data_IF_576212153260
#
_entry.id   IF_576212153260
#
_cell.length_a   1.000
_cell.length_b   1.000
_cell.length_c   1.000
_cell.angle_alpha   90.00
_cell.angle_beta   90.00
_cell.angle_gamma   90.00
#
_symmetry.space_group_name_H-M   'P 1'
#
loop_
_entity.id
_entity.type
_entity.pdbx_description
1 polymer ?
#
# COMPACT_ATOMS: atom_id res chain seq x y z
N UNK A 1 2.61 -6.13 5.90
CA UNK A 1 1.59 -5.00 5.26
C UNK A 1 0.96 -4.59 5.73
N UNK A 2 0.45 -3.25 5.71
CA UNK A 2 -0.09 -2.76 6.49
C UNK A 2 -1.68 -2.91 6.19
N UNK A 3 -2.18 -2.68 7.29
CA UNK A 3 -3.39 -2.73 7.98
C UNK A 3 -4.66 -1.65 7.61
N UNK A 4 -3.54 -0.18 8.00
CA UNK A 4 -4.04 1.31 8.36
C UNK A 4 -3.45 2.13 6.95
N UNK A 5 -4.01 2.63 6.40
CA UNK A 5 -3.05 4.09 5.64
C UNK A 5 -4.10 5.33 5.94
N UNK A 6 -3.03 6.65 6.55
CA UNK A 6 -3.46 7.38 6.31
C UNK A 6 -3.22 8.46 5.45
N UNK A 7 -4.06 9.16 4.88
CA UNK A 7 -4.03 10.07 3.42
C UNK A 7 -4.06 11.39 4.10
N UNK A 8 -3.34 11.72 3.29
CA UNK A 8 -3.31 13.89 3.00
C UNK A 8 -4.21 13.53 1.56
N UNK A 9 -4.86 14.95 1.65
CA UNK A 9 -6.11 15.39 0.76
C UNK A 9 -5.65 15.21 -1.03
N UNK A 10 -4.87 17.06 -0.23
CA UNK A 10 -4.40 17.86 -1.67
C UNK A 10 -3.07 17.30 -2.26
N UNK A 11 -3.13 17.21 -3.63
CA UNK A 11 -1.79 16.47 -4.24
C UNK A 11 -1.71 14.66 -3.81
N UNK A 12 -2.56 14.43 -3.17
CA UNK A 12 -2.25 12.82 -2.73
C UNK A 12 -3.22 12.01 -3.72
N UNK A 13 -4.97 12.40 -2.96
CA UNK A 13 -6.05 11.86 -3.86
C UNK A 13 -6.48 13.06 -4.58
N UNK A 14 -6.27 14.14 -4.65
CA UNK A 14 -7.06 15.22 -5.30
C UNK A 14 -6.01 15.66 -6.20
N UNK A 15 -6.06 16.53 -7.19
CA UNK A 15 -5.52 17.81 -7.68
C UNK A 15 -6.37 18.66 -7.69
N UNK A 16 -6.00 19.81 -7.00
CA UNK A 16 -5.94 21.45 -6.07
C UNK A 16 -5.44 22.02 -6.46
N UNK A 17 -4.04 21.66 -6.75
CA UNK A 17 -3.02 23.10 -7.15
C UNK A 17 -3.76 24.27 -7.92
N UNK A 18 -4.27 23.89 -8.99
CA UNK A 18 -5.31 25.03 -9.55
C UNK A 18 -5.49 26.30 -8.57
N UNK A 19 -6.42 25.50 -8.09
CA UNK A 19 -7.52 26.13 -7.20
C UNK A 19 -7.02 26.71 -5.80
N UNK A 20 -5.78 26.12 -5.71
CA UNK A 20 -4.84 26.63 -4.08
C UNK A 20 -4.06 28.41 -5.15
N UNK A 21 -3.17 27.69 -6.28
CA UNK A 21 -2.69 28.83 -6.93
C UNK A 21 -4.18 29.96 -6.90
N UNK A 22 -4.89 29.58 -8.01
CA UNK A 22 -5.68 31.17 -7.85
C UNK A 22 -6.27 32.02 -6.97
N UNK A 23 -6.66 30.92 -5.24
CA UNK A 23 -7.03 31.47 -4.51
C UNK A 23 -5.67 32.68 -3.90
N UNK A 24 -3.88 31.57 -3.79
CA UNK A 24 -2.88 32.52 -3.65
C UNK A 24 -2.41 33.75 -4.55
N UNK A 25 -2.88 33.68 -5.91
CA UNK A 25 -2.91 35.02 -6.78
C UNK A 25 -4.25 35.78 -6.13
N UNK A 26 -5.32 35.74 -6.05
CA UNK A 26 -5.74 36.56 -5.53
C UNK A 26 -5.59 37.06 -4.53
N UNK A 27 -4.68 36.55 -3.16
CA UNK A 27 -4.33 36.87 -1.98
C UNK A 27 -3.28 38.00 -2.15
N UNK A 28 -2.37 37.57 -3.47
CA UNK A 28 -1.33 38.41 -4.01
C UNK A 28 -1.69 39.80 -4.59
N UNK A 29 -2.64 39.65 -4.75
CA UNK A 29 -3.37 41.20 -5.81
C UNK A 29 -4.03 41.68 -4.72
N UNK A 30 -4.08 41.37 -3.60
CA UNK A 30 -4.65 42.61 -2.08
C UNK A 30 -3.34 43.02 -1.74
N UNK A 31 -2.15 42.14 -1.52
CA UNK A 31 -1.09 43.46 -1.24
C UNK A 31 -0.28 43.65 -2.65
N UNK A 32 -0.66 43.67 -3.75
CA UNK A 32 0.42 44.28 -4.81
C UNK A 32 1.58 43.09 -4.86
N UNK A 33 1.11 42.24 -4.35
CA UNK A 33 2.60 41.14 -5.35
C UNK A 33 2.09 41.06 -6.47
N UNK A 34 2.97 40.57 -7.50
CA UNK A 34 2.60 39.78 -8.53
C UNK A 34 2.00 38.50 -8.28
N UNK A 35 1.13 38.11 -9.21
CA UNK A 35 1.19 36.64 -9.13
C UNK A 35 2.04 35.59 -9.61
N UNK A 36 1.71 33.76 -8.85
CA UNK A 36 3.37 33.24 -10.03
C UNK A 36 2.31 32.61 -10.66
N UNK A 37 3.09 31.69 -11.06
CA UNK A 37 3.28 30.65 -12.56
C UNK A 37 3.24 29.38 -11.16
N UNK A 38 2.57 28.31 -11.94
CA UNK A 38 2.63 26.99 -11.04
C UNK A 38 3.90 26.38 -10.77
N UNK A 39 4.96 26.50 -11.26
CA UNK A 39 6.18 25.76 -11.37
C UNK A 39 6.79 27.07 -9.97
N UNK A 40 6.60 28.34 -10.10
CA UNK A 40 7.21 29.21 -9.19
C UNK A 40 6.51 29.01 -7.77
N UNK A 41 4.86 28.60 -8.15
CA UNK A 41 4.16 28.73 -6.70
C UNK A 41 4.57 26.82 -5.81
N UNK A 42 4.85 26.31 -6.62
CA UNK A 42 5.51 24.74 -6.41
C UNK A 42 6.71 24.77 -5.70
N UNK A 43 7.87 25.56 -6.34
CA UNK A 43 9.08 25.97 -5.41
C UNK A 43 9.38 26.44 -4.51
N UNK A 44 8.34 27.84 -3.99
CA UNK A 44 7.89 28.52 -3.20
C UNK A 44 7.23 28.05 -1.81
N UNK A 45 5.95 27.03 -2.16
CA UNK A 45 4.87 26.52 -1.50
C UNK A 45 5.42 26.21 -0.36
N UNK A 46 5.41 25.74 1.08
CA UNK A 46 5.67 25.22 2.11
C UNK A 46 4.42 25.41 3.06
N UNK A 47 4.21 24.19 4.08
CA UNK A 47 3.44 24.08 5.37
C UNK A 47 4.42 24.37 6.51
N UNK A 48 4.05 25.19 7.54
CA UNK A 48 3.10 25.43 8.15
C UNK A 48 2.87 26.86 6.90
N UNK A 49 1.54 26.83 5.84
CA UNK A 49 1.01 28.03 5.57
C UNK A 49 1.59 29.40 6.02
N UNK A 50 1.28 29.82 7.62
CA UNK A 50 1.64 31.13 8.39
C UNK A 50 3.36 31.65 8.13
N UNK A 51 4.05 30.70 7.80
CA UNK A 51 5.74 30.65 7.65
C UNK A 51 5.52 31.17 6.17
N UNK A 52 4.67 30.57 5.36
CA UNK A 52 5.00 30.68 3.69
C UNK A 52 4.65 32.69 3.38
N UNK A 53 3.51 32.33 3.98
CA UNK A 53 3.15 33.81 3.99
C UNK A 53 3.62 35.29 4.74
N UNK A 54 4.49 34.99 6.00
CA UNK A 54 5.04 35.61 6.80
C UNK A 54 6.92 35.80 5.78
N UNK A 55 7.22 34.77 4.69
CA UNK A 55 7.94 35.21 4.08
C UNK A 55 8.02 36.14 2.39
N UNK A 56 6.46 35.92 1.72
CA UNK A 56 6.43 36.44 0.95
C UNK A 56 5.30 37.38 1.14
N UNK A 57 4.80 37.99 2.18
CA UNK A 57 4.00 38.85 2.49
C UNK A 57 3.90 39.46 4.31
N UNK A 58 5.81 39.58 4.36
CA UNK A 58 5.91 39.72 5.85
C UNK A 58 5.06 41.11 6.62
N UNK A 59 4.43 41.97 6.27
CA UNK A 59 3.41 43.22 6.50
C UNK A 59 1.95 42.94 6.55
N UNK A 60 1.33 41.37 6.34
CA UNK A 60 0.01 41.37 5.44
C UNK A 60 -0.35 40.12 7.17
N UNK A 61 -1.75 40.61 7.42
CA UNK A 61 -2.34 40.29 8.85
C UNK A 61 -2.64 38.73 8.37
N UNK A 62 -2.26 37.73 9.26
CA UNK A 62 -2.48 36.20 8.84
C UNK A 62 -4.42 36.01 8.71
N UNK A 63 -4.67 36.72 9.35
CA UNK A 63 -6.46 36.67 9.63
C UNK A 63 -7.13 37.17 8.15
N UNK A 64 -6.44 38.28 7.98
CA UNK A 64 -6.68 38.96 6.74
C UNK A 64 -6.55 38.40 5.17
N UNK A 65 -5.40 37.59 5.57
CA UNK A 65 -4.69 36.44 3.74
C UNK A 65 -5.81 35.11 4.26
N UNK A 66 -5.95 35.05 5.46
CA UNK A 66 -7.15 33.44 5.54
C UNK A 66 -8.34 33.92 4.68
N UNK A 67 -9.09 35.29 4.88
CA UNK A 67 -10.04 35.66 4.53
C UNK A 67 -9.95 35.80 3.39
N UNK A 68 -9.12 36.56 2.98
CA UNK A 68 -8.49 36.13 1.52
C UNK A 68 -8.97 35.80 0.81
N UNK A 69 -8.03 34.20 1.45
CA UNK A 69 -7.86 33.20 0.76
C UNK A 69 -9.21 32.37 0.58
N UNK A 70 -10.19 32.06 1.30
CA UNK A 70 -11.20 31.25 1.62
C UNK A 70 -11.81 31.90 1.15
N UNK A 71 -12.19 33.11 0.76
CA UNK A 71 -13.27 33.68 -0.32
C UNK A 71 -12.72 33.67 -1.82
N UNK A 72 -11.15 33.60 -1.92
CA UNK A 72 -11.18 33.52 -3.46
C UNK A 72 -11.20 31.62 -3.60
N UNK A 73 -11.19 30.44 -2.79
CA UNK A 73 -11.11 29.79 -2.52
C UNK A 73 -12.85 29.13 -3.45
N UNK A 74 -13.31 29.65 -2.63
CA UNK A 74 -14.94 29.30 -2.91
C UNK A 74 -15.10 30.12 -4.07
N UNK A 75 -14.81 31.02 -4.60
CA UNK A 75 -15.24 31.60 -5.81
C UNK A 75 -14.63 31.38 -7.01
N UNK A 76 -13.24 30.55 -6.92
CA UNK A 76 -12.64 30.56 -8.01
C UNK A 76 -13.52 28.74 -8.77
N UNK A 77 -13.37 29.22 -10.38
CA UNK A 77 -13.77 28.24 -10.75
C UNK A 77 -12.54 26.84 -11.43
N UNK A 78 -11.93 26.92 -10.96
CA UNK A 78 -10.72 26.04 -11.28
C UNK A 78 -11.14 24.37 -10.43
N UNK A 79 -11.21 23.56 -11.09
CA UNK A 79 -11.74 22.37 -10.82
C UNK A 79 -10.92 21.26 -10.33
N UNK A 80 -11.44 20.61 -9.35
CA UNK A 80 -10.65 19.59 -8.44
C UNK A 80 -11.26 18.16 -8.73
N UNK A 81 -9.64 17.47 -8.95
CA UNK A 81 -10.40 16.39 -9.66
C UNK A 81 -9.82 15.10 -8.87
N UNK A 82 -10.39 13.90 -9.02
CA UNK A 82 -9.65 12.87 -8.34
C UNK A 82 -7.90 12.40 -9.18
N UNK A 83 -7.35 12.87 -8.45
CA UNK A 83 -6.01 12.15 -8.93
C UNK A 83 -6.44 10.95 -9.65
N UNK A 84 -5.14 10.78 -10.94
CA UNK A 84 -5.46 9.49 -11.41
C UNK A 84 -4.70 7.78 -10.46
N UNK A 85 -5.73 6.99 -10.83
CA UNK A 85 -5.63 5.77 -9.73
C UNK A 85 -5.98 5.78 -8.28
N UNK A 86 -6.28 7.03 -7.62
CA UNK A 86 -6.69 7.21 -6.14
C UNK A 86 -7.77 6.58 -6.06
N UNK A 87 -8.85 6.40 -6.81
CA UNK A 87 -10.19 5.12 -6.73
C UNK A 87 -10.21 4.25 -6.47
N UNK A 88 -8.98 3.95 -7.65
CA UNK A 88 -9.06 2.18 -7.73
C UNK A 88 -7.87 1.78 -6.07
N UNK A 89 -7.28 3.01 -5.47
CA UNK A 89 -6.81 2.48 -4.67
C UNK A 89 -7.33 2.36 -3.61
N UNK A 90 -8.12 3.35 -3.36
CA UNK A 90 -9.22 3.21 -2.31
C UNK A 90 -10.24 1.95 -2.02
N UNK A 91 -10.43 1.26 -3.56
CA UNK A 91 -11.29 0.29 -3.46
C UNK A 91 -10.19 -0.80 -3.39
N UNK A 92 -9.01 -0.79 -3.68
CA UNK A 92 -8.13 -1.90 -3.64
C UNK A 92 -7.76 -2.35 -2.26
N UNK A 93 -7.61 -1.16 -1.37
CA UNK A 93 -7.70 -1.16 -0.01
C UNK A 93 -9.21 -2.10 0.88
N UNK A 94 -10.39 -1.20 0.63
CA UNK A 94 -11.56 -1.89 0.78
C UNK A 94 -11.34 -3.00 0.43
N UNK A 95 -10.84 -3.63 -0.42
CA UNK A 95 -11.33 -4.96 -1.09
C UNK A 95 -10.04 -5.85 0.00
N UNK A 96 -9.53 -5.68 0.48
CA UNK A 96 -8.51 -5.91 1.36
C UNK A 96 -8.74 -5.88 3.13
N UNK A 97 -9.07 -5.07 3.12
CA UNK A 97 -9.76 -4.94 4.54
C UNK A 97 -8.75 -3.75 5.44
N UNK A 98 -8.44 -3.09 4.37
CA UNK A 98 -6.79 -1.95 5.06
C UNK A 98 -8.12 -0.82 5.43
N UNK A 99 -8.15 -0.55 6.71
CA UNK A 99 -8.51 0.97 6.77
C UNK A 99 -8.22 2.13 6.89
N UNK A 100 -9.12 3.14 6.14
CA UNK A 100 -8.28 4.06 5.36
C UNK A 100 -8.95 5.73 6.21
N UNK A 101 -8.36 6.66 6.26
CA UNK A 101 -8.25 7.84 7.29
C UNK A 101 -7.78 8.79 6.19
N UNK A 102 -8.42 10.31 6.88
CA UNK A 102 -8.19 11.36 6.20
C UNK A 102 -6.89 11.98 7.08
N UNK A 103 -5.86 12.72 6.73
CA UNK A 103 -5.46 13.71 8.15
C UNK A 103 -5.19 14.82 6.93
N UNK A 104 -5.58 16.04 7.15
CA UNK A 104 -5.69 16.85 6.12
C UNK A 104 -5.38 18.11 6.53
N UNK A 105 -4.89 19.23 6.35
CA UNK A 105 -4.97 20.67 7.04
C UNK A 105 -6.13 21.52 5.70
N UNK A 106 -6.57 21.31 5.02
CA UNK A 106 -7.55 21.55 4.16
C UNK A 106 -9.33 21.93 5.21
N UNK A 107 -9.72 22.94 5.07
CA UNK A 107 -10.49 23.44 5.85
C UNK A 107 -11.72 22.08 6.08
N UNK A 108 -12.52 21.80 7.24
CA UNK A 108 -12.96 21.31 7.19
C UNK A 108 -14.46 21.04 6.35
N UNK A 109 -15.06 22.24 6.57
CA UNK A 109 -15.84 22.91 5.47
C UNK A 109 -15.90 22.47 3.99
N UNK A 110 -14.97 22.99 3.25
CA UNK A 110 -14.33 22.85 1.97
C UNK A 110 -13.70 21.32 1.65
N UNK A 111 -13.12 20.35 2.46
CA UNK A 111 -12.64 19.12 2.51
C UNK A 111 -14.45 18.35 2.33
N UNK A 112 -15.28 18.38 3.02
CA UNK A 112 -16.79 18.12 3.13
C UNK A 112 -17.73 18.30 2.10
N UNK A 113 -17.35 19.52 1.36
CA UNK A 113 -18.02 19.97 -0.10
C UNK A 113 -16.99 18.78 -0.95
N UNK A 114 -15.73 19.02 -1.53
CA UNK A 114 -15.09 18.72 -2.36
C UNK A 114 -15.51 16.78 -2.11
N UNK A 115 -14.79 16.28 -1.03
CA UNK A 115 -15.08 14.60 -0.66
C UNK A 115 -16.47 14.53 -1.13
N UNK A 116 -18.02 14.69 -0.33
CA UNK A 116 -18.68 14.44 -1.09
C UNK A 116 -19.32 14.43 -2.74
N UNK A 117 -18.85 15.64 -3.51
CA UNK A 117 -19.19 15.58 -4.40
C UNK A 117 -18.32 14.42 -5.45
N UNK A 118 -17.16 14.70 -4.74
CA UNK A 118 -15.87 13.57 -5.47
C UNK A 118 -16.62 12.19 -5.44
N UNK A 119 -17.70 12.15 -4.67
CA UNK A 119 -17.75 10.45 -4.37
C UNK A 119 -16.94 9.70 -3.11
N UNK A 120 -16.45 10.05 -2.48
CA UNK A 120 -15.30 9.41 -1.95
C UNK A 120 -15.55 9.14 -0.08
N UNK A 121 -16.77 9.81 0.10
CA UNK A 121 -16.95 9.69 1.61
C UNK A 121 -16.88 8.27 2.21
N UNK A 122 -17.16 7.41 1.19
CA UNK A 122 -17.10 5.76 1.96
C UNK A 122 -15.96 5.17 2.07
N UNK A 123 -15.09 5.61 1.42
CA UNK A 123 -13.81 4.75 1.54
C UNK A 123 -13.17 5.49 2.79
N UNK A 124 -13.50 6.25 4.09
CA UNK A 124 -12.75 6.44 4.97
C UNK A 124 -13.38 6.15 6.38
N UNK A 125 -12.63 5.66 7.10
CA UNK A 125 -13.44 5.04 8.47
C UNK A 125 -13.26 6.63 9.13
N UNK A 126 -12.25 6.97 9.24
CA UNK A 126 -12.73 8.60 10.34
C UNK A 126 -12.14 9.45 9.39
N UNK A 127 -12.35 10.99 9.14
CA UNK A 127 -12.17 12.28 8.70
C UNK A 127 -11.43 12.64 9.49
N UNK A 128 -9.72 13.61 9.54
CA UNK A 128 -9.81 14.78 10.40
C UNK A 128 -9.35 15.80 9.30
N UNK A 129 -10.33 16.34 9.52
CA UNK A 129 -9.92 17.45 8.42
C UNK A 129 -10.34 19.61 9.43
N UNK A 130 -9.33 19.98 8.72
CA UNK A 130 -8.71 21.45 9.46
C UNK A 130 -7.91 21.43 10.14
N UNK A 131 -6.46 20.12 10.14
CA UNK A 131 -5.82 19.77 10.95
C UNK A 131 -4.55 20.40 10.29
N UNK A 132 -4.32 22.04 11.10
CA UNK A 132 -3.20 22.59 10.99
C UNK A 132 -1.81 22.08 11.35
N UNK A 133 -1.99 21.24 12.37
CA UNK A 133 -0.62 20.67 13.31
C UNK A 133 -0.98 19.10 13.24
N UNK A 134 -0.55 18.63 11.94
CA UNK A 134 -0.54 17.30 11.47
C UNK A 134 0.04 16.63 12.54
N UNK A 135 1.27 17.20 12.79
CA UNK A 135 2.55 16.43 13.85
C UNK A 135 1.66 15.98 15.45
N UNK A 136 1.17 17.62 15.86
CA UNK A 136 0.66 17.20 17.15
C UNK A 136 -0.91 15.70 17.26
N UNK A 137 -1.66 16.40 16.16
CA UNK A 137 -2.91 15.63 16.09
C UNK A 137 -2.70 14.04 15.71
N UNK A 138 -1.74 13.61 15.29
CA UNK A 138 -1.59 12.39 14.59
C UNK A 138 -1.32 10.98 15.65
N UNK A 139 -0.93 11.62 16.84
CA UNK A 139 -1.10 10.60 18.14
C UNK A 139 -2.03 10.31 18.76
N UNK A 140 -3.06 11.30 18.46
CA UNK A 140 -4.65 11.25 18.58
C UNK A 140 -5.44 10.73 17.95
N UNK A 141 -5.10 10.59 16.48
CA UNK A 141 -5.42 9.88 15.61
C UNK A 141 -5.18 8.44 15.70
N UNK A 142 -4.09 7.86 16.50
CA UNK A 142 -3.36 6.78 16.47
C UNK A 142 -4.29 6.12 17.40
N UNK A 143 -4.47 6.83 18.47
CA UNK A 143 -4.80 6.19 20.16
C UNK A 143 -6.49 6.31 19.66
N UNK A 144 -7.00 7.03 19.38
CA UNK A 144 -8.27 7.12 18.77
C UNK A 144 -8.92 6.11 17.77
N UNK A 145 -8.77 5.50 16.95
CA UNK A 145 -8.70 4.34 16.19
C UNK A 145 -8.16 3.22 16.45
N UNK A 146 -7.14 3.13 17.69
CA UNK A 146 -6.26 1.75 17.78
C UNK A 146 -5.37 1.42 17.16
N UNK A 147 -5.16 1.92 16.26
CA UNK A 147 -3.66 2.23 14.86
C UNK A 147 -3.07 1.87 15.80
N UNK A 148 -2.25 0.64 15.25
CA UNK A 148 -0.55 0.56 15.63
C UNK A 148 0.42 0.79 14.53
N UNK A 149 1.73 1.28 15.45
CA UNK A 149 2.33 2.28 14.18
C UNK A 149 3.51 0.88 12.87
N UNK A 150 3.74 -0.01 13.69
CA UNK A 150 4.22 -1.20 12.85
C UNK A 150 3.28 -1.89 11.31
N UNK A 151 1.91 -1.49 11.14
CA UNK A 151 1.31 -1.69 10.75
C UNK A 151 0.38 -0.36 9.63
N UNK A 152 0.83 0.54 10.18
CA UNK A 152 0.38 1.70 9.68
C UNK A 152 0.88 2.79 8.69
N UNK A 153 0.75 3.00 7.59
CA UNK A 153 1.17 4.22 6.74
C UNK A 153 0.63 5.44 6.71
N UNK A 154 1.42 6.47 6.39
CA UNK A 154 0.93 8.09 6.36
C UNK A 154 1.53 7.84 4.84
N UNK A 155 0.22 8.30 3.71
CA UNK A 155 0.85 8.94 2.16
C UNK A 155 0.42 10.20 1.93
N UNK A 156 1.44 10.80 1.46
CA UNK A 156 1.49 12.05 1.63
C UNK A 156 2.35 12.41 -0.10
N UNK A 157 2.07 13.82 -0.39
CA UNK A 157 2.86 14.46 -1.37
C UNK A 157 3.98 15.58 -0.80
N UNK A 158 3.60 15.89 0.37
CA UNK A 158 4.29 17.11 0.86
C UNK A 158 6.04 16.55 1.58
N UNK A 159 6.65 17.66 1.64
CA UNK A 159 7.43 17.29 3.09
C UNK A 159 7.06 17.08 4.88
N UNK A 160 6.30 17.97 5.03
CA UNK A 160 5.22 17.75 5.88
C UNK A 160 4.57 16.65 6.82
N UNK A 161 4.17 15.72 5.57
CA UNK A 161 3.61 14.54 5.59
C UNK A 161 4.65 13.63 6.14
N UNK A 162 5.75 13.56 5.62
CA UNK A 162 6.74 12.51 6.13
C UNK A 162 7.18 12.97 7.50
N UNK A 163 7.26 14.19 7.70
CA UNK A 163 8.00 14.84 9.14
C UNK A 163 6.60 14.09 10.17
N UNK A 164 5.48 14.37 9.81
CA UNK A 164 4.07 13.74 10.54
C UNK A 164 4.77 12.21 10.84
N UNK A 165 4.83 11.60 9.70
CA UNK A 165 4.85 10.12 9.64
C UNK A 165 5.56 9.72 11.07
N UNK A 166 7.21 10.49 10.82
CA UNK A 166 8.03 10.11 11.20
C UNK A 166 7.94 10.40 12.83
N UNK A 167 7.03 11.81 13.00
CA UNK A 167 6.56 11.90 14.51
C UNK A 167 5.79 11.02 15.15
N UNK A 168 5.28 10.61 14.21
CA UNK A 168 4.26 9.39 14.61
C UNK A 168 4.60 7.74 14.81
N UNK A 169 5.88 7.88 14.32
CA UNK A 169 6.95 6.49 14.14
C UNK A 169 5.87 5.28 13.32
N UNK A 170 5.71 5.83 12.30
CA UNK A 170 5.03 5.38 11.21
C UNK A 170 5.53 5.48 9.65
N UNK A 171 5.24 4.45 8.96
CA UNK A 171 5.74 4.23 7.40
C UNK A 171 5.20 5.39 6.98
N UNK A 172 6.17 6.39 6.17
CA UNK A 172 6.31 7.58 5.80
C UNK A 172 6.25 7.01 4.04
N UNK A 173 4.87 7.48 3.29
CA UNK A 173 4.91 6.83 1.91
C UNK A 173 5.07 8.37 1.29
N UNK A 174 5.80 8.83 0.64
CA UNK A 174 5.68 9.85 -0.46
C UNK A 174 5.11 9.72 -1.75
N UNK A 175 4.30 10.71 -2.73
CA UNK A 175 4.02 10.16 -3.29
C UNK A 175 4.45 11.63 -4.81
N UNK A 176 4.70 11.51 -6.02
CA UNK A 176 5.04 12.27 -6.65
C UNK A 176 3.61 13.33 -7.60
N UNK A 177 2.69 12.91 -7.36
CA UNK A 177 1.51 13.18 -7.73
C UNK A 177 1.01 14.97 -7.50
N UNK A 178 1.98 15.72 -6.21
CA UNK A 178 1.01 16.91 -5.52
C UNK A 178 1.95 18.13 -5.42
N UNK A 179 2.55 18.72 -4.85
CA UNK A 179 3.09 19.99 -4.76
C UNK A 179 5.00 19.69 -4.52
N UNK A 180 5.01 18.58 -4.22
CA UNK A 180 6.72 18.94 -3.80
C UNK A 180 7.40 17.74 -4.69
N UNK A 181 8.52 18.00 -5.50
CA UNK A 181 9.26 17.13 -6.10
C UNK A 181 9.97 16.18 -5.55
N UNK A 182 10.66 15.25 -6.48
CA UNK A 182 11.23 14.05 -5.78
C UNK A 182 12.70 14.96 -4.84
N UNK A 183 13.09 15.72 -5.36
CA UNK A 183 14.23 16.30 -4.34
C UNK A 183 13.68 16.72 -2.87
N UNK A 184 12.62 18.00 -3.12
CA UNK A 184 12.47 18.29 -2.17
C UNK A 184 11.93 17.47 -1.02
N UNK A 185 10.94 16.26 -1.35
CA UNK A 185 10.48 15.52 -0.57
C UNK A 185 11.66 14.14 -0.01
N UNK A 186 13.11 13.91 -1.08
CA UNK A 186 14.13 12.92 -0.41
C UNK A 186 15.01 13.90 0.80
N UNK A 187 14.28 15.19 1.14
CA UNK A 187 15.30 15.98 1.91
C UNK A 187 14.25 15.41 3.35
N UNK A 188 13.25 15.13 3.35
CA UNK A 188 12.16 14.52 4.35
C UNK A 188 13.08 13.30 5.23
N UNK A 189 13.66 12.35 4.24
CA UNK A 189 13.71 11.49 4.08
C UNK A 189 12.70 10.18 4.30
N UNK A 190 11.87 10.19 3.21
CA UNK A 190 10.49 8.63 3.79
C UNK A 190 10.69 7.70 3.56
N UNK A 191 10.29 6.91 3.69
CA UNK A 191 10.54 5.57 3.71
C UNK A 191 10.66 4.55 2.53
N UNK A 192 9.56 5.33 2.22
CA UNK A 192 9.06 5.12 -0.05
C UNK A 192 8.72 6.43 -0.38
N UNK A 193 9.43 6.39 -1.42
CA UNK A 193 9.43 7.41 -2.84
C UNK A 193 8.56 6.92 -3.59
N UNK A 194 6.98 6.86 -4.33
CA UNK A 194 6.87 6.15 -5.70
C UNK A 194 6.15 6.89 -6.39
N UNK A 195 6.02 7.15 -7.35
CA UNK A 195 5.43 8.09 -8.54
C UNK A 195 4.23 8.12 -7.91
N UNK A 196 3.47 7.56 -7.99
CA UNK A 196 2.00 7.40 -8.13
C UNK A 196 0.96 6.29 -6.94
N UNK A 197 -0.11 6.40 -6.75
CA UNK A 197 -0.90 5.09 -6.40
C UNK A 197 -0.94 3.90 -7.04
N UNK A 198 -0.73 3.78 -8.23
CA UNK A 198 -0.63 2.82 -9.02
C UNK A 198 0.67 2.08 -8.98
N UNK A 199 1.76 2.69 -8.43
CA UNK A 199 3.09 1.72 -8.71
C UNK A 199 3.11 1.24 -6.70
N UNK A 200 2.54 2.38 -5.94
CA UNK A 200 1.96 1.50 -4.52
C UNK A 200 1.61 0.15 -4.51
N UNK A 201 0.49 0.65 -4.72
CA UNK A 201 -1.14 -0.66 -5.14
C UNK A 201 0.70 -2.33 -5.92
N UNK A 202 0.58 -1.89 -6.97
CA UNK A 202 1.40 -2.97 -7.03
C UNK A 202 3.01 -3.45 -6.30
N UNK A 203 2.65 -2.76 -5.88
CA UNK A 203 4.48 -2.99 -4.71
C UNK A 203 3.57 -3.85 -3.55
N UNK A 204 2.42 -3.21 -2.80
CA UNK A 204 1.90 -3.58 -2.11
C UNK A 204 1.04 -5.15 -2.45
N UNK A 205 0.40 -5.62 -3.95
CA UNK A 205 0.32 -6.55 -4.49
C UNK A 205 1.27 -7.84 -4.05
N UNK A 206 2.51 -6.93 -4.48
CA UNK A 206 3.90 -8.24 -4.42
C UNK A 206 4.24 -8.48 -3.27
N UNK A 207 4.23 -7.69 -2.23
CA UNK A 207 4.71 -8.01 -1.09
C UNK A 207 3.17 -8.55 -0.04
N UNK A 208 2.21 -8.39 -0.53
CA UNK A 208 1.18 -9.04 0.38
C UNK A 208 0.94 -10.91 0.11
N UNK A 209 1.17 -11.32 0.90
CA UNK A 209 0.73 -12.66 0.91
C UNK A 209 -0.43 -12.44 0.85
N UNK A 210 -1.34 -13.84 0.17
CA UNK A 210 -2.64 -13.91 0.17
C UNK A 210 -3.20 -13.45 1.60
N UNK A 211 -3.90 -12.67 1.87
CA UNK A 211 -5.02 -12.46 3.37
C UNK A 211 -5.63 -13.97 3.90
N UNK A 212 -5.46 -13.88 4.89
CA UNK A 212 -6.37 -15.10 5.55
C UNK A 212 -7.58 -14.98 5.60
N UNK A 213 -8.62 -14.05 4.21
CA UNK A 213 -9.47 -13.79 4.09
C UNK A 213 -9.82 -14.57 2.78
N UNK A 214 -8.92 -15.39 1.92
CA UNK A 214 -9.06 -15.84 0.79
C UNK A 214 -9.23 -17.80 1.06
N UNK A 215 -10.50 -17.62 -0.42
CA UNK A 215 -10.50 -19.22 -0.09
C UNK A 215 -9.45 -19.86 -0.51
N UNK A 216 -9.23 -21.20 0.38
CA UNK A 216 -7.61 -21.90 0.04
C UNK A 216 -8.17 -23.08 -0.18
N UNK A 217 -7.05 -24.16 -0.70
CA UNK A 217 -7.07 -25.41 -0.63
C UNK A 217 -5.86 -26.06 0.25
N UNK A 218 -5.98 -26.74 1.72
CA UNK A 218 -5.04 -27.02 2.13
C UNK A 218 -4.79 -28.57 2.18
N UNK A 219 -3.53 -28.92 1.23
CA UNK A 219 -2.96 -30.17 1.62
C UNK A 219 -1.77 -30.03 2.66
N UNK A 220 -1.77 -30.61 4.07
CA UNK A 220 -1.08 -30.72 5.01
C UNK A 220 -0.10 -32.05 4.83
N UNK A 221 0.90 -32.59 5.38
CA UNK A 221 1.82 -33.30 5.84
C UNK A 221 1.61 -34.81 4.39
N UNK A 222 1.74 -33.90 3.03
CA UNK A 222 1.94 -34.60 1.79
C UNK A 222 3.28 -35.74 2.10
N UNK A 223 3.58 -36.94 2.04
CA UNK A 223 4.72 -37.12 1.94
C UNK A 223 5.49 -37.07 0.81
N UNK A 224 6.80 -36.67 0.52
CA UNK A 224 7.35 -36.82 -1.01
C UNK A 224 8.80 -37.80 -0.52
N UNK A 225 8.58 -38.46 -1.32
CA UNK A 225 10.36 -39.23 -1.67
C UNK A 225 11.08 -38.60 -2.35
N UNK A 226 12.01 -38.01 -2.43
CA UNK A 226 13.17 -37.57 -2.83
C UNK A 226 14.50 -37.46 -2.72
N UNK A 227 15.42 -37.13 -3.71
CA UNK A 227 16.78 -37.40 -3.15
C UNK A 227 17.70 -36.15 -2.76
N UNK A 228 17.99 -35.43 -1.72
CA UNK A 228 17.81 -34.44 -1.37
C UNK A 228 19.19 -33.77 -0.44
N UNK A 229 19.88 -32.91 -0.68
CA UNK A 229 20.70 -32.37 0.70
C UNK A 229 22.04 -31.71 -0.56
N UNK A 230 22.83 -31.23 0.43
CA UNK A 230 24.05 -30.03 0.04
C UNK A 230 25.23 -31.58 -0.29
N UNK A 231 25.44 -32.34 0.70
CA UNK A 231 26.52 -33.53 0.67
C UNK A 231 26.32 -34.26 -0.64
N UNK A 232 26.93 -34.77 -1.39
CA UNK A 232 26.37 -35.66 -2.32
C UNK A 232 25.83 -36.88 -1.55
N UNK A 233 26.28 -37.10 -0.61
CA UNK A 233 26.23 -38.51 0.68
C UNK A 233 24.46 -38.38 0.75
N UNK A 234 24.63 -37.40 1.22
CA UNK A 234 23.13 -36.69 1.56
C UNK A 234 21.69 -37.24 -0.02
N UNK A 235 22.24 -37.06 -0.89
CA UNK A 235 21.79 -37.13 -2.67
C UNK A 235 21.55 -38.69 -3.03
N UNK A 236 22.58 -39.34 -2.70
CA UNK A 236 22.76 -40.85 -2.42
C UNK A 236 21.99 -41.76 -2.37
N UNK A 237 21.03 -40.73 -1.30
CA UNK A 237 19.96 -41.93 -0.39
C UNK A 237 18.78 -41.52 -1.01
N UNK A 238 17.21 -42.34 -0.62
CA UNK A 238 15.65 -41.73 -0.57
C UNK A 238 15.74 -40.99 0.84
N UNK A 239 15.05 -40.28 0.35
CA UNK A 239 15.15 -39.24 2.01
C UNK A 239 13.48 -39.03 1.36
N UNK A 240 12.44 -39.10 2.78
CA UNK A 240 11.11 -38.70 2.61
C UNK A 240 10.75 -37.24 3.55
N UNK A 241 10.32 -36.28 2.92
CA UNK A 241 9.81 -35.00 3.26
C UNK A 241 8.67 -35.24 3.56
N UNK A 242 8.11 -34.06 4.78
CA UNK A 242 6.48 -33.39 4.44
C UNK A 242 6.21 -32.39 3.88
N UNK A 243 5.18 -32.60 3.14
CA UNK A 243 4.69 -30.66 2.64
C UNK A 243 3.75 -30.40 2.83
N UNK A 244 3.52 -29.33 3.22
CA UNK A 244 2.22 -28.42 3.46
C UNK A 244 2.03 -27.78 1.63
N UNK A 245 0.82 -27.88 1.53
CA UNK A 245 0.75 -26.70 -0.05
C UNK A 245 -0.49 -25.80 0.14
N UNK A 246 -0.86 -24.48 0.71
CA UNK A 246 -2.02 -23.80 0.82
C UNK A 246 -1.98 -23.49 -0.59
N UNK A 247 -2.99 -23.85 -1.61
CA UNK A 247 -3.48 -23.28 -2.76
C UNK A 247 -4.46 -22.18 -3.01
N UNK A 248 -3.99 -21.36 -3.84
CA UNK A 248 -4.87 -20.04 -3.69
C UNK A 248 -5.60 -20.11 -4.98
N UNK A 249 -6.57 -20.60 -5.54
CA UNK A 249 -7.28 -20.69 -7.01
C UNK A 249 -7.36 -19.20 -7.65
N UNK A 250 -7.49 -19.41 -9.02
CA UNK A 250 -8.03 -18.04 -9.39
C UNK A 250 -9.60 -18.06 -9.94
N UNK A 251 -10.14 -19.09 -9.47
CA UNK A 251 -11.51 -19.39 -9.52
C UNK A 251 -11.97 -19.23 -7.89
N UNK A 252 -13.07 -18.66 -7.59
CA UNK A 252 -13.77 -18.84 -6.28
C UNK A 252 -14.05 -20.22 -5.82
N UNK A 253 -13.80 -20.15 -4.75
CA UNK A 253 -14.28 -21.33 -4.34
C UNK A 253 -15.85 -21.74 -3.87
N UNK A 254 -16.61 -20.80 -3.62
CA UNK A 254 -17.91 -20.38 -3.40
C UNK A 254 -18.74 -20.63 -4.75
N UNK A 255 -20.11 -20.89 -4.70
CA UNK A 255 -20.96 -21.36 -5.99
C UNK A 255 -20.21 -22.31 -7.00
N UNK A 256 -19.80 -23.36 -6.29
CA UNK A 256 -19.49 -24.53 -6.70
C UNK A 256 -20.88 -25.37 -7.51
N UNK A 257 -21.73 -25.68 -6.24
CA UNK A 257 -22.98 -26.43 -6.71
C UNK A 257 -22.61 -27.71 -6.61
N UNK A 258 -21.51 -27.84 -5.81
CA UNK A 258 -21.46 -29.58 -6.17
C UNK A 258 -20.78 -30.40 -7.15
N UNK A 259 -20.57 -29.24 -8.63
CA UNK A 259 -19.64 -29.18 -10.02
C UNK A 259 -18.35 -29.38 -9.57
N UNK A 260 -17.71 -31.31 -9.47
CA UNK A 260 -16.53 -31.60 -9.16
C UNK A 260 -15.78 -30.93 -10.92
N UNK A 261 -16.47 -31.04 -11.37
CA UNK A 261 -15.73 -30.14 -13.13
C UNK A 261 -14.70 -28.95 -12.90
N UNK A 262 -15.72 -28.33 -11.60
CA UNK A 262 -15.33 -26.47 -11.81
C UNK A 262 -14.24 -26.70 -10.15
N UNK A 263 -13.94 -27.82 -9.96
CA UNK A 263 -13.08 -27.57 -8.93
C UNK A 263 -11.44 -28.26 -8.95
N UNK A 264 -10.40 -27.89 -8.22
CA UNK A 264 -9.33 -28.82 -8.01
C UNK A 264 -8.92 -29.81 -8.15
N UNK A 265 -8.72 -31.17 -8.89
CA UNK A 265 -8.26 -32.26 -8.35
C UNK A 265 -7.16 -32.83 -7.26
N UNK A 266 -7.06 -32.31 -5.88
CA UNK A 266 -6.22 -32.21 -5.54
C UNK A 266 -5.16 -33.64 -5.04
N UNK A 267 -6.13 -34.93 -5.56
CA UNK A 267 -5.62 -35.99 -5.39
C UNK A 267 -4.64 -36.09 -6.75
N UNK A 268 -4.69 -35.46 -7.82
CA UNK A 268 -4.04 -35.09 -9.65
C UNK A 268 -2.53 -34.27 -8.67
N UNK A 269 -2.64 -33.34 -8.06
CA UNK A 269 -2.29 -32.41 -7.63
C UNK A 269 -1.17 -33.13 -6.64
N UNK A 270 -1.32 -33.93 -5.67
CA UNK A 270 -0.16 -34.70 -4.92
C UNK A 270 0.29 -35.62 -5.66
N UNK A 271 -0.21 -36.09 -6.56
CA UNK A 271 0.30 -36.86 -7.55
C UNK A 271 1.42 -36.43 -8.61
N UNK A 272 1.11 -35.38 -8.93
CA UNK A 272 1.88 -34.71 -9.83
C UNK A 272 3.61 -33.55 -9.41
N UNK A 273 2.80 -33.31 -7.67
CA UNK A 273 3.91 -32.89 -6.91
C UNK A 273 4.99 -34.12 -5.98
N UNK A 274 4.42 -35.00 -6.34
CA UNK A 274 5.31 -36.21 -5.88
C UNK A 274 6.18 -36.71 -7.14
N UNK A 275 5.50 -36.66 -8.35
CA UNK A 275 6.64 -37.04 -9.38
C UNK A 275 7.66 -36.19 -9.54
N UNK A 276 7.41 -35.10 -9.20
CA UNK A 276 7.99 -33.77 -9.24
C UNK A 276 9.37 -33.62 -8.12
N UNK A 277 8.67 -34.18 -6.73
CA UNK A 277 10.11 -34.79 -5.95
C UNK A 277 10.67 -35.43 -6.40
N UNK A 278 10.35 -36.46 -7.23
CA UNK A 278 11.31 -37.59 -7.50
C UNK A 278 12.14 -36.95 -8.65
N UNK A 279 11.47 -36.39 -9.85
CA UNK A 279 12.53 -35.74 -10.45
C UNK A 279 13.52 -36.00 -11.40
N UNK A 280 14.08 -35.32 -10.30
CA UNK A 280 15.62 -35.33 -9.99
C UNK A 280 16.21 -35.07 -8.82
N UNK A 281 17.64 -35.50 -8.53
CA UNK A 281 18.29 -34.60 -7.64
C UNK A 281 18.52 -33.40 -7.30
N UNK A 282 18.20 -33.14 -6.04
CA UNK A 282 18.05 -31.79 -5.71
C UNK A 282 18.74 -31.20 -4.82
N UNK A 283 20.42 -30.10 -4.49
CA UNK A 283 20.84 -29.59 -3.59
C UNK A 283 20.13 -29.20 -2.45
N UNK A 284 18.93 -28.05 -2.33
CA UNK A 284 18.33 -26.93 -2.02
C UNK A 284 17.03 -27.26 -2.14
N UNK A 285 16.57 -27.70 -0.37
CA UNK A 285 14.64 -27.73 -0.49
C UNK A 285 14.16 -26.61 -0.88
N UNK A 286 14.53 -25.56 -0.68
CA UNK A 286 14.06 -24.30 -1.44
C UNK A 286 13.59 -24.30 -2.80
N UNK A 287 14.84 -25.22 -3.54
CA UNK A 287 14.60 -25.37 -5.03
C UNK A 287 13.43 -25.94 -5.02
N UNK A 288 13.43 -27.46 -4.45
CA UNK A 288 12.24 -28.21 -4.68
C UNK A 288 10.68 -27.60 -4.19
N UNK A 289 10.92 -26.72 -3.10
CA UNK A 289 9.65 -26.01 -3.20
C UNK A 289 9.01 -24.85 -4.17
N UNK A 290 10.11 -24.21 -4.85
CA UNK A 290 9.57 -23.71 -5.69
C UNK A 290 9.51 -24.51 -7.03
N UNK A 291 10.20 -25.08 -7.76
CA UNK A 291 9.48 -26.26 -8.07
C UNK A 291 8.29 -26.88 -8.56
N UNK A 292 7.92 -27.31 -7.14
CA UNK A 292 6.34 -27.60 -6.68
C UNK A 292 5.47 -26.47 -7.08
N UNK A 293 5.47 -25.64 -6.53
CA UNK A 293 4.99 -23.87 -6.56
C UNK A 293 4.58 -23.86 -8.49
N UNK A 294 5.31 -23.96 -8.74
CA UNK A 294 5.42 -24.15 -10.56
C UNK A 294 4.77 -25.04 -10.91
N UNK A 295 4.51 -26.16 -10.55
CA UNK A 295 3.80 -26.97 -11.13
C UNK A 295 2.14 -26.55 -10.80
N UNK A 296 2.19 -26.72 -9.28
CA UNK A 296 0.63 -26.02 -9.41
C UNK A 296 -0.06 -24.88 -9.85
N UNK A 297 1.03 -23.86 -10.25
CA UNK A 297 0.52 -22.36 -11.24
C UNK A 297 0.00 -23.01 -12.05
N UNK A 298 1.18 -24.03 -13.07
CA UNK A 298 0.94 -24.13 -14.78
C UNK A 298 -0.06 -25.14 -14.83
N UNK A 299 0.09 -26.46 -14.22
CA UNK A 299 -1.08 -27.59 -14.34
C UNK A 299 -2.46 -27.20 -13.67
N UNK A 300 -2.41 -26.60 -12.80
CA UNK A 300 -3.78 -26.75 -12.16
C UNK A 300 -4.11 -24.97 -11.73
N UNK A 301 -3.71 -24.30 -12.30
CA UNK A 301 -4.49 -23.13 -12.52
C UNK A 301 -4.21 -22.53 -11.16
N UNK A 302 -3.66 -22.15 -10.09
CA UNK A 302 -3.50 -21.55 -8.83
C UNK A 302 -2.59 -20.11 -9.41
N UNK A 303 -3.38 -19.04 -8.79
CA UNK A 303 -2.98 -17.66 -8.76
C UNK A 303 -2.00 -17.59 -8.04
N UNK A 304 -1.85 -18.33 -6.80
CA UNK A 304 -0.82 -18.26 -5.68
C UNK A 304 -0.64 -19.07 -5.26
N UNK A 305 0.68 -20.08 -4.69
CA UNK A 305 0.66 -21.20 -3.98
C UNK A 305 2.11 -21.05 -2.70
N UNK A 306 1.64 -21.25 -1.66
CA UNK A 306 2.25 -21.44 -0.28
C UNK A 306 3.20 -22.96 -0.58
N UNK A 307 4.45 -23.29 -0.36
CA UNK A 307 4.73 -24.59 -0.26
C UNK A 307 5.47 -24.42 1.04
N UNK A 308 5.54 -25.34 1.82
CA UNK A 308 6.32 -25.83 3.28
C UNK A 308 7.03 -27.17 2.96
N UNK A 309 8.08 -27.09 3.11
CA UNK A 309 8.60 -28.61 3.09
C UNK A 309 9.46 -28.63 4.40
N UNK A 310 9.43 -29.91 4.97
CA UNK A 310 9.94 -30.17 6.37
C UNK A 310 10.83 -31.47 5.62
N UNK A 311 11.85 -30.90 6.32
CA UNK A 311 13.58 -32.20 6.41
C UNK A 311 13.63 -32.71 7.70
N UNK A 312 13.62 -33.77 8.09
CA UNK A 312 14.20 -34.49 9.39
C UNK A 312 15.64 -34.73 9.76
N UNK A 313 16.30 -33.90 9.49
CA UNK A 313 17.94 -33.84 9.58
C UNK A 313 18.68 -33.48 11.16
N UNK A 314 18.12 -32.70 11.88
CA UNK A 314 18.56 -31.72 12.72
C UNK A 314 18.59 -32.86 14.18
N UNK A 315 19.44 -33.30 14.86
CA UNK A 315 19.26 -33.86 16.16
C UNK A 315 18.56 -33.02 17.37
N UNK A 316 17.44 -33.57 17.57
CA UNK A 316 16.95 -32.74 19.20
C UNK A 316 15.59 -31.83 18.49
N UNK A 317 15.39 -31.87 17.11
CA UNK A 317 14.58 -31.10 16.58
C UNK A 317 13.33 -32.01 15.93
N UNK A 318 11.69 -31.64 16.19
CA UNK A 318 11.16 -31.95 15.21
C UNK A 318 11.02 -32.37 13.63
N UNK A 319 11.54 -30.98 12.94
CA UNK A 319 11.61 -30.80 11.78
C UNK A 319 12.76 -29.58 11.25
N UNK A 320 13.23 -28.96 10.02
CA UNK A 320 13.45 -28.42 9.74
C UNK A 320 12.16 -27.53 8.36
N UNK A 321 11.73 -26.59 8.69
CA UNK A 321 11.22 -26.13 7.27
C UNK A 321 11.46 -25.20 6.84
N UNK A 322 11.14 -24.89 5.38
CA UNK A 322 11.74 -23.61 4.62
C UNK A 322 10.26 -23.98 3.79
N UNK A 323 9.67 -22.60 3.74
CA UNK A 323 8.38 -22.21 3.52
C UNK A 323 8.54 -21.00 1.97
N UNK A 324 7.83 -21.33 0.78
CA UNK A 324 8.54 -20.32 0.00
C UNK A 324 6.96 -19.96 -0.90
N UNK A 325 6.77 -18.81 -1.26
CA UNK A 325 5.69 -18.22 -1.50
C UNK A 325 5.92 -18.17 -3.84
N UNK A 326 4.76 -18.88 -4.36
CA UNK A 326 5.15 -18.85 -5.35
C UNK A 326 3.76 -18.26 -6.11
N UNK A 327 3.86 -17.11 -7.09
CA UNK A 327 2.60 -16.36 -7.43
C UNK A 327 3.10 -16.36 -8.66
N UNK A 328 2.23 -16.35 -9.46
CA UNK A 328 2.52 -15.55 -11.67
C UNK A 328 2.62 -14.50 -11.55
N UNK A 329 3.49 -14.37 -12.43
CA UNK A 329 4.37 -13.02 -12.59
C UNK A 329 3.54 -12.53 -14.13
N UNK A 330 2.53 -11.57 -13.94
CA UNK A 330 2.33 -11.00 -14.73
C UNK A 330 3.15 -9.79 -15.93
#
# INVERSE_FOLDING_TARGET
MFKNIIFDWSGTLVDDLALTLDASNYVFSQYGKPCMNRDEFRAEFQLPYPDYYARVLPHADLDELEDHFRYAFRVSNAPVEVLPNAREFLEFCRARGVRCFILTSVDAKEFDIQCRELGMMEYFEAIHAGIRHKDAHIHTLLAQHGLHAHETAFIGDMQHDVETAHHAGITSIAVLTGYNDAAQLSKAKPDMIVPDLLVLRTLMRRYALPSDTQDSININGLELDTFIGVPDEERASMQTLKADITFYPEEALSGLNDDFSRTVCYDSMARALRAEAMARPRKLVETLAEDMGKVCLKEFGARHVVVTLRKFILPRTDSVSVTVHVSRHR
#
